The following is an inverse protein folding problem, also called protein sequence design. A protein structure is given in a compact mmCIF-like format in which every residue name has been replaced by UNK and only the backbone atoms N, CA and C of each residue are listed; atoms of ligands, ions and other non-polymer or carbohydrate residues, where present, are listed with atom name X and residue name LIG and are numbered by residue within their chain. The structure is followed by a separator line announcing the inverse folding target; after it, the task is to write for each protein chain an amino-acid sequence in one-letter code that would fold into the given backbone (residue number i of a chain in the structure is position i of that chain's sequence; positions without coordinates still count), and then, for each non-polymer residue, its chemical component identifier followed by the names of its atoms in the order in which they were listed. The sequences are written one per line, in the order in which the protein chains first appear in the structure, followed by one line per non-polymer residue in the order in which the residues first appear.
data_IF_401075263576
#
_entry.id   IF_401075263576
#
_cell.length_a   1.000
_cell.length_b   1.000
_cell.length_c   1.000
_cell.angle_alpha   90.00
_cell.angle_beta   90.00
_cell.angle_gamma   90.00
#
_symmetry.space_group_name_H-M   'P 1'
#
loop_
_entity.id
_entity.type
_entity.pdbx_description
1 polymer ?
#
# COMPACT_ATOMS: atom_id res chain seq x y z
N UNK A 1 49.86 47.10 9.16
CA UNK A 1 48.55 47.04 9.88
C UNK A 1 47.06 46.72 9.18
N UNK A 2 47.02 47.96 7.82
CA UNK A 2 45.95 47.68 7.64
C UNK A 2 45.36 45.97 6.51
N UNK A 3 46.21 45.41 6.46
CA UNK A 3 45.61 44.21 5.93
C UNK A 3 45.22 42.61 6.20
N UNK A 4 44.88 43.16 7.89
CA UNK A 4 44.47 42.22 8.81
C UNK A 4 42.59 42.48 9.06
N UNK A 5 42.75 43.67 8.97
CA UNK A 5 41.27 44.38 9.14
C UNK A 5 40.67 43.55 7.69
N UNK A 6 40.93 44.21 6.73
CA UNK A 6 40.33 43.39 5.52
C UNK A 6 40.08 42.39 5.01
N UNK A 7 40.96 41.44 5.71
CA UNK A 7 40.48 39.63 6.02
C UNK A 7 39.45 39.42 6.63
N UNK A 8 39.20 39.78 7.69
CA UNK A 8 38.43 40.03 9.21
C UNK A 8 36.72 40.65 8.51
N UNK A 9 36.58 41.27 7.37
CA UNK A 9 35.81 41.50 6.59
C UNK A 9 35.04 40.99 5.99
N UNK A 10 36.38 40.16 4.73
CA UNK A 10 35.49 39.24 4.15
C UNK A 10 35.14 37.98 4.57
N UNK A 11 36.13 37.75 5.58
CA UNK A 11 35.83 36.09 6.24
C UNK A 11 33.69 36.40 6.91
N UNK A 12 33.95 37.18 7.30
CA UNK A 12 32.36 37.64 7.57
C UNK A 12 31.59 37.89 6.53
N UNK A 13 31.27 38.52 5.89
CA UNK A 13 30.44 38.23 4.51
C UNK A 13 31.17 36.97 3.77
N UNK A 14 32.05 36.40 3.63
CA UNK A 14 31.56 34.67 3.18
C UNK A 14 30.92 33.75 3.91
N UNK A 15 30.53 34.18 5.15
CA UNK A 15 30.38 33.24 6.34
C UNK A 15 28.57 33.39 6.31
N UNK A 16 28.65 34.85 6.26
CA UNK A 16 27.09 35.16 5.80
C UNK A 16 26.34 34.70 4.48
N UNK A 17 27.12 35.04 3.47
CA UNK A 17 26.74 34.04 2.26
C UNK A 17 26.41 33.01 2.54
N UNK A 18 27.66 31.87 2.70
CA UNK A 18 27.36 30.50 3.39
C UNK A 18 26.20 29.83 4.15
N UNK A 19 26.18 30.89 5.10
CA UNK A 19 24.84 30.73 6.23
C UNK A 19 23.66 31.31 5.32
N UNK A 20 23.47 31.59 4.49
CA UNK A 20 22.00 31.90 3.52
C UNK A 20 22.58 30.79 2.65
N UNK A 21 22.98 30.25 2.21
CA UNK A 21 23.33 29.59 0.91
C UNK A 21 22.85 27.70 1.64
N UNK A 22 23.50 27.86 2.79
CA UNK A 22 23.15 26.67 4.17
C UNK A 22 21.59 26.44 4.34
N UNK A 23 20.89 27.98 4.13
CA UNK A 23 19.56 27.85 4.73
C UNK A 23 18.59 27.54 3.92
N UNK A 24 18.84 28.00 2.57
CA UNK A 24 18.34 27.28 1.11
C UNK A 24 18.35 26.20 1.29
N UNK A 25 19.64 25.37 1.25
CA UNK A 25 19.76 24.16 1.11
C UNK A 25 18.38 23.21 2.05
N UNK A 26 18.62 23.74 3.58
CA UNK A 26 18.42 23.31 4.05
C UNK A 26 16.51 23.26 4.10
N UNK A 27 15.92 24.43 3.34
CA UNK A 27 14.56 24.50 3.23
C UNK A 27 14.23 23.44 2.10
N UNK A 28 15.03 23.26 1.16
CA UNK A 28 15.09 22.34 0.33
C UNK A 28 14.93 20.91 0.87
N UNK A 29 15.69 20.63 1.77
CA UNK A 29 15.94 19.14 2.64
C UNK A 29 14.48 19.23 3.31
N UNK A 30 14.10 20.39 4.14
CA UNK A 30 12.65 20.08 4.37
C UNK A 30 11.89 19.49 3.99
N UNK A 31 11.50 20.51 2.80
CA UNK A 31 10.31 19.75 2.11
C UNK A 31 10.04 18.49 1.40
N UNK A 32 11.52 17.96 0.86
CA UNK A 32 11.89 16.52 0.62
C UNK A 32 11.65 15.50 1.84
N UNK A 33 12.19 15.93 2.83
CA UNK A 33 11.50 15.25 4.27
C UNK A 33 10.37 14.97 3.88
N UNK A 34 9.22 15.80 4.14
CA UNK A 34 7.96 16.43 4.38
C UNK A 34 7.63 15.28 3.36
N UNK A 35 7.64 15.28 2.06
CA UNK A 35 7.50 14.17 1.16
C UNK A 35 7.88 12.77 1.51
N UNK A 36 8.69 12.40 1.81
CA UNK A 36 8.79 11.40 2.27
C UNK A 36 8.27 10.41 3.19
N UNK A 37 7.90 11.45 4.49
CA UNK A 37 7.55 11.15 5.64
C UNK A 37 6.19 10.67 5.09
N UNK A 38 5.31 11.76 4.52
CA UNK A 38 3.77 11.26 4.16
C UNK A 38 3.88 9.95 3.29
N UNK A 39 5.02 9.58 2.47
CA UNK A 39 4.87 8.26 1.26
C UNK A 39 5.04 6.82 2.79
N UNK A 40 5.97 7.45 3.34
CA UNK A 40 6.05 5.99 4.45
C UNK A 40 4.84 5.73 5.07
N UNK A 41 4.18 6.95 5.53
CA UNK A 41 2.70 6.38 6.82
C UNK A 41 2.04 5.56 5.77
N UNK A 42 1.62 6.35 4.15
CA UNK A 42 0.87 5.14 3.09
C UNK A 42 1.20 3.76 3.19
N UNK A 43 2.87 3.65 2.59
CA UNK A 43 3.18 2.48 2.58
C UNK A 43 3.53 1.45 3.97
N UNK A 44 3.83 2.33 4.66
CA UNK A 44 3.20 1.24 6.22
C UNK A 44 1.67 0.97 6.33
N UNK A 45 0.58 1.67 5.91
CA UNK A 45 -0.33 1.13 6.11
C UNK A 45 -0.73 0.74 4.79
N UNK A 46 -0.51 0.67 3.63
CA UNK A 46 -0.79 -0.67 2.35
C UNK A 46 0.34 -1.97 3.12
N UNK A 47 0.92 -1.88 3.66
CA UNK A 47 1.65 -3.33 4.15
C UNK A 47 0.61 -3.70 5.21
N UNK A 48 0.69 -2.62 6.34
CA UNK A 48 -0.79 -3.56 6.90
C UNK A 48 -1.80 -4.26 6.79
N UNK A 49 -2.48 -3.41 5.44
CA UNK A 49 -3.20 -3.85 5.11
C UNK A 49 -3.12 -5.32 3.99
N UNK A 50 -2.08 -5.37 3.41
CA UNK A 50 -1.74 -6.85 3.20
C UNK A 50 -1.81 -7.89 3.93
N UNK A 51 -0.84 -7.60 5.15
CA UNK A 51 -0.52 -8.51 5.78
C UNK A 51 -2.42 -8.93 6.30
N UNK A 52 -3.52 -7.78 6.98
CA UNK A 52 -4.62 -8.29 7.64
C UNK A 52 -5.06 -9.27 6.28
N UNK A 53 -5.19 -8.87 4.71
CA UNK A 53 -5.65 -9.64 3.86
C UNK A 53 -5.64 -11.32 3.55
N UNK A 54 -3.90 -11.15 3.91
CA UNK A 54 -3.09 -12.57 3.78
C UNK A 54 -3.96 -12.99 4.90
N UNK A 55 -3.80 -12.37 6.24
CA UNK A 55 -4.38 -13.37 7.60
C UNK A 55 -5.82 -14.11 6.95
N UNK A 56 -6.63 -12.86 6.38
CA UNK A 56 -8.34 -13.08 6.80
C UNK A 56 -8.44 -14.44 5.48
N UNK A 57 -7.21 -14.50 4.18
CA UNK A 57 -7.73 -15.07 3.51
C UNK A 57 -7.13 -16.86 4.12
N UNK A 58 -6.05 -16.45 4.96
CA UNK A 58 -5.55 -17.74 5.54
C UNK A 58 -6.59 -18.17 6.53
N UNK A 59 -7.21 -17.48 7.28
CA UNK A 59 -8.10 -18.12 8.33
C UNK A 59 -9.50 -18.10 7.86
N UNK A 60 -10.13 -17.68 7.40
CA UNK A 60 -11.56 -17.65 6.76
C UNK A 60 -11.61 -18.08 5.31
N UNK A 61 -10.37 -18.77 4.82
CA UNK A 61 -10.46 -19.06 3.55
C UNK A 61 -10.60 -18.13 2.11
N UNK A 62 -10.26 -18.30 0.95
CA UNK A 62 -11.18 -17.32 -0.23
C UNK A 62 -12.29 -17.36 -0.63
N UNK A 63 -12.39 -19.05 -0.82
CA UNK A 63 -14.38 -19.27 -0.51
C UNK A 63 -15.20 -18.53 0.29
N UNK A 64 -14.55 -17.99 1.25
CA UNK A 64 -15.69 -17.16 2.00
C UNK A 64 -15.40 -15.92 1.74
N UNK A 65 -14.53 -15.29 1.25
CA UNK A 65 -14.41 -13.82 1.38
C UNK A 65 -15.24 -13.64 -0.09
N UNK A 66 -15.10 -14.36 -1.07
CA UNK A 66 -15.49 -13.98 -2.68
C UNK A 66 -17.44 -14.69 -2.19
N UNK A 67 -17.82 -15.27 -1.19
CA UNK A 67 -19.15 -15.46 -0.96
C UNK A 67 -19.98 -14.04 -0.29
N UNK A 68 -19.36 -13.65 0.67
CA UNK A 68 -19.79 -12.67 1.58
C UNK A 68 -20.16 -11.36 0.52
N UNK A 69 -21.38 -10.15 0.21
CA UNK A 69 -21.68 -9.10 -0.29
C UNK A 69 -20.73 -8.40 -0.18
N UNK A 70 -20.18 -8.17 1.12
CA UNK A 70 -19.58 -6.74 1.26
C UNK A 70 -18.25 -7.44 1.99
N UNK A 71 -16.96 -8.14 1.77
CA UNK A 71 -16.04 -8.36 2.88
C UNK A 71 -15.41 -7.11 3.21
N UNK A 72 -14.87 -7.06 4.60
CA UNK A 72 -14.65 -5.89 4.80
C UNK A 72 -12.99 -6.51 5.84
N UNK A 73 -11.89 -5.60 6.14
CA UNK A 73 -11.17 -6.44 6.95
C UNK A 73 -10.65 -4.84 7.87
N UNK A 74 -10.00 -5.16 8.89
CA UNK A 74 -9.79 -4.27 9.81
C UNK A 74 -8.23 -3.96 9.86
N UNK A 75 -8.11 -2.62 9.47
CA UNK A 75 -6.45 -2.29 9.86
C UNK A 75 -6.28 -1.50 10.66
N UNK A 76 -5.73 -1.26 11.27
CA UNK A 76 -5.27 -0.43 12.64
C UNK A 76 -6.39 0.38 12.90
N UNK A 77 -7.28 -0.80 13.59
CA UNK A 77 -8.69 -0.55 14.22
C UNK A 77 -9.83 0.51 13.20
N UNK A 78 -9.66 0.56 12.12
CA UNK A 78 -10.54 1.04 11.21
C UNK A 78 -10.96 -0.47 10.29
N UNK A 79 -12.30 -0.44 9.46
CA UNK A 79 -12.95 -1.34 8.74
C UNK A 79 -12.32 -0.89 7.20
N UNK A 80 -12.09 -1.04 6.46
CA UNK A 80 -11.31 -1.23 5.04
C UNK A 80 -12.99 -1.89 4.48
N UNK A 81 -13.48 -1.25 2.89
CA UNK A 81 -14.03 -2.15 2.57
C UNK A 81 -13.46 -2.65 1.37
N UNK A 82 -13.86 -3.97 0.88
CA UNK A 82 -13.14 -4.90 -0.02
C UNK A 82 -14.33 -4.57 -1.47
N UNK A 83 -13.77 -5.22 -2.22
CA UNK A 83 -14.31 -5.81 -3.49
C UNK A 83 -13.71 -7.24 -4.11
N UNK A 84 -14.51 -8.10 -4.11
CA UNK A 84 -13.64 -9.53 -4.19
C UNK A 84 -14.15 -9.80 -5.54
N UNK A 85 -13.24 -10.02 -6.42
CA UNK A 85 -13.41 -10.39 -7.76
C UNK A 85 -13.08 -11.68 -8.07
N UNK A 86 -14.26 -12.74 -8.03
CA UNK A 86 -13.01 -14.24 -7.87
C UNK A 86 -14.18 -15.38 -8.95
N UNK A 87 -13.23 -15.49 -9.50
CA UNK A 87 -12.94 -16.69 -11.18
C UNK A 87 -13.34 -17.81 -10.81
N UNK A 88 -14.58 -18.68 -11.25
CA UNK A 88 -14.87 -19.87 -10.81
C UNK A 88 -14.98 -20.71 -12.11
N UNK A 89 -13.81 -21.51 -12.41
CA UNK A 89 -14.01 -22.49 -13.55
C UNK A 89 -14.39 -23.38 -13.09
N UNK A 90 -14.97 -24.22 -14.49
CA UNK A 90 -15.55 -25.96 -14.01
C UNK A 90 -14.24 -26.75 -14.30
N UNK A 91 -14.11 -27.99 -13.52
CA UNK A 91 -12.47 -28.83 -13.19
C UNK A 91 -13.32 -29.97 -13.60
N UNK A 92 -12.31 -31.15 -13.53
CA UNK A 92 -12.90 -32.94 -13.99
C UNK A 92 -12.41 -33.47 -13.05
N UNK A 93 -12.79 -34.04 -12.51
CA UNK A 93 -12.29 -34.81 -11.26
C UNK A 93 -12.40 -36.59 -11.65
N UNK A 94 -11.36 -37.30 -11.36
CA UNK A 94 -11.40 -38.58 -11.95
C UNK A 94 -11.32 -39.05 -10.63
N UNK A 95 -12.21 -40.04 -10.09
CA UNK A 95 -12.78 -40.62 -9.11
C UNK A 95 -13.01 -42.96 -9.63
N UNK A 96 -11.86 -43.36 -8.90
CA UNK A 96 -12.08 -44.32 -9.32
C UNK A 96 -11.85 -45.38 -11.24
N UNK A 97 -11.18 -43.95 -11.77
CA UNK A 97 -11.00 -44.15 -13.18
C UNK A 97 -11.71 -43.81 -14.14
N UNK A 98 -13.00 -43.09 -13.37
CA UNK A 98 -14.03 -42.75 -14.13
C UNK A 98 -14.13 -40.55 -14.06
N UNK A 99 -13.90 -40.22 -15.55
CA UNK A 99 -13.77 -38.60 -15.29
C UNK A 99 -15.39 -38.33 -15.18
N UNK A 100 -15.31 -37.05 -14.44
CA UNK A 100 -16.70 -36.22 -13.88
C UNK A 100 -16.45 -34.94 -14.15
N UNK A 101 -16.79 -34.26 -15.20
CA UNK A 101 -16.95 -32.94 -15.29
C UNK A 101 -17.67 -32.28 -14.77
N UNK A 102 -17.10 -31.27 -13.38
CA UNK A 102 -17.77 -30.53 -12.74
C UNK A 102 -18.15 -29.20 -13.29
N UNK A 103 -19.52 -28.87 -13.45
CA UNK A 103 -19.92 -27.09 -13.91
C UNK A 103 -19.06 -25.87 -13.37
N UNK A 104 -18.89 -24.76 -13.21
CA UNK A 104 -18.83 -23.87 -12.43
C UNK A 104 -20.23 -23.48 -11.67
N UNK A 105 -20.22 -23.64 -10.47
CA UNK A 105 -20.95 -23.49 -9.42
C UNK A 105 -20.32 -22.62 -8.20
N UNK A 106 -21.36 -21.79 -7.48
CA UNK A 106 -20.63 -20.76 -6.61
C UNK A 106 -20.08 -21.70 -5.48
N UNK A 107 -19.92 -23.15 -5.55
CA UNK A 107 -18.81 -24.13 -4.82
C UNK A 107 -17.84 -24.36 -5.54
N UNK A 108 -17.77 -24.28 -6.57
CA UNK A 108 -16.48 -24.74 -7.62
C UNK A 108 -15.04 -24.16 -6.83
N UNK A 109 -14.05 -24.76 -7.07
CA UNK A 109 -12.63 -24.35 -6.66
C UNK A 109 -12.30 -23.11 -7.61
N UNK A 110 -11.74 -21.87 -6.80
CA UNK A 110 -11.56 -20.91 -7.47
C UNK A 110 -10.31 -20.69 -8.54
N UNK A 111 -10.46 -20.52 -9.43
CA UNK A 111 -9.20 -20.85 -10.44
C UNK A 111 -9.00 -19.27 -11.07
N UNK A 112 -9.07 -18.24 -9.99
CA UNK A 112 -8.42 -16.55 -9.94
C UNK A 112 -9.18 -15.60 -8.99
N UNK A 113 -8.56 -15.31 -8.61
CA UNK A 113 -8.89 -14.39 -7.41
C UNK A 113 -7.84 -12.88 -7.46
N UNK A 114 -9.24 -11.77 -7.22
CA UNK A 114 -8.69 -10.61 -7.41
C UNK A 114 -9.36 -10.00 -5.78
N UNK A 115 -8.47 -9.92 -5.10
CA UNK A 115 -9.15 -9.12 -3.99
C UNK A 115 -8.95 -7.32 -4.13
N UNK A 116 -9.22 -6.34 -4.38
CA UNK A 116 -9.37 -5.04 -3.99
C UNK A 116 -9.85 -4.31 -3.02
N UNK A 117 -8.91 -3.38 -2.65
CA UNK A 117 -9.66 -2.46 -1.41
C UNK A 117 -10.44 -1.64 -2.55
N UNK A 118 -11.32 -0.80 -1.93
CA UNK A 118 -12.06 -0.22 -2.60
C UNK A 118 -11.65 1.51 -2.76
N UNK A 119 -12.11 2.03 -3.68
CA UNK A 119 -11.58 3.39 -3.98
C UNK A 119 -12.64 4.29 -3.55
N UNK A 120 -12.95 4.28 -1.74
CA UNK A 120 -14.05 5.54 -1.39
C UNK A 120 -12.21 6.35 -0.17
N UNK A 121 -13.08 7.60 0.09
CA UNK A 121 -12.65 8.89 0.54
C UNK A 121 -12.09 8.44 1.84
N UNK A 122 -12.42 6.93 2.57
CA UNK A 122 -11.99 6.66 4.32
C UNK A 122 -10.37 6.10 3.92
N UNK A 123 -10.80 4.98 2.75
CA UNK A 123 -9.82 4.32 2.19
C UNK A 123 -8.17 5.02 1.31
N UNK A 124 -9.03 6.18 1.01
CA UNK A 124 -7.83 6.80 0.34
C UNK A 124 -7.21 7.81 1.54
N UNK A 125 -8.14 8.05 2.34
CA UNK A 125 -7.40 8.66 3.57
C UNK A 125 -6.53 7.97 4.18
N UNK A 126 -6.58 6.78 4.91
CA UNK A 126 -5.89 5.68 5.60
C UNK A 126 -4.54 5.09 4.73
N UNK A 127 -4.91 4.40 3.52
CA UNK A 127 -3.80 3.51 2.71
C UNK A 127 -3.50 4.37 1.47
N UNK A 128 -4.15 5.65 0.88
CA UNK A 128 -3.12 6.24 0.10
C UNK A 128 -3.75 6.15 -1.56
N UNK A 129 -4.58 5.08 -1.39
CA UNK A 129 -5.42 4.27 -2.93
C UNK A 129 -5.75 3.18 -2.91
N UNK A 130 -6.17 2.52 -3.66
CA UNK A 130 -6.55 0.99 -4.07
C UNK A 130 -5.00 0.23 -3.85
N UNK A 131 -5.26 -0.92 -3.37
CA UNK A 131 -4.51 -2.14 -3.15
C UNK A 131 -5.08 -3.17 -4.06
N UNK A 132 -4.84 -3.88 -4.97
CA UNK A 132 -4.70 -4.93 -6.17
C UNK A 132 -3.68 -6.62 -5.06
N UNK A 133 -4.36 -7.59 -4.85
CA UNK A 133 -3.92 -8.89 -4.54
C UNK A 133 -4.88 -9.72 -5.62
N UNK A 134 -3.96 -10.15 -5.87
CA UNK A 134 -4.53 -11.58 -6.98
C UNK A 134 -3.82 -12.58 -6.81
N UNK A 135 -4.56 -13.51 -7.04
CA UNK A 135 -3.96 -14.83 -6.86
C UNK A 135 -4.54 -15.57 -7.84
N UNK A 136 -3.79 -16.17 -8.78
CA UNK A 136 -4.15 -17.24 -9.58
C UNK A 136 -3.42 -18.37 -8.92
#
# INVERSE_FOLDING_TARGET
MASLYKQQGDAMIEALVSIVLLSFIMIGLTFLVAKTAVAQKYTSAQNMALFALRSAAQTQGLSALCAATNPSLTVADQSVALAAQCQRSAFTATVAGQTIDVAAAPNSPITGSSLTTKQDSANAALIGGDGVISLN
#
